data_IF_205627691973
#
_entry.id   IF_205627691973
#
_cell.length_a   1.000
_cell.length_b   1.000
_cell.length_c   1.000
_cell.angle_alpha   90.00
_cell.angle_beta   90.00
_cell.angle_gamma   90.00
#
_symmetry.space_group_name_H-M   'P 1'
#
loop_
_entity.id
_entity.type
_entity.pdbx_description
1 polymer ?
#
# COMPACT_ATOMS: atom_id res chain seq x y z
N UNK A 1 -7.42 9.86 25.27
CA UNK A 1 -7.95 9.27 26.07
C UNK A 1 -7.89 7.50 25.09
N UNK A 2 -7.94 6.72 26.70
CA UNK A 2 -7.35 5.54 26.05
C UNK A 2 -8.39 4.54 26.32
N UNK A 3 -9.37 3.80 25.49
CA UNK A 3 -10.61 2.86 25.91
C UNK A 3 -10.25 1.34 25.28
N UNK A 4 -10.47 0.57 26.43
CA UNK A 4 -10.32 -0.53 25.86
C UNK A 4 -11.61 -1.06 25.04
N UNK A 5 -11.14 -2.46 23.94
CA UNK A 5 -11.74 -3.06 22.84
C UNK A 5 -12.48 -4.09 23.46
N UNK A 6 -13.18 -4.91 22.32
CA UNK A 6 -13.23 -6.46 22.85
C UNK A 6 -12.28 -7.42 22.59
N UNK A 7 -11.89 -8.55 23.27
CA UNK A 7 -10.85 -9.73 22.31
C UNK A 7 -10.70 -9.78 20.74
N UNK A 8 -9.17 -9.59 20.70
CA UNK A 8 -8.67 -9.42 18.96
C UNK A 8 -8.89 -10.57 18.08
N UNK A 9 -8.51 -11.74 19.07
CA UNK A 9 -8.22 -13.07 17.94
C UNK A 9 -9.24 -13.88 18.69
N UNK A 10 -9.62 -14.87 17.67
CA UNK A 10 -10.06 -16.12 17.88
C UNK A 10 -9.22 -17.46 18.75
N UNK A 11 -9.87 -18.08 19.09
CA UNK A 11 -8.92 -18.88 19.96
C UNK A 11 -8.14 -19.82 18.80
N UNK A 12 -7.99 -20.53 17.77
CA UNK A 12 -7.48 -20.58 17.11
C UNK A 12 -6.10 -19.86 16.72
N UNK A 13 -6.33 -18.50 16.33
CA UNK A 13 -5.11 -17.80 16.21
C UNK A 13 -4.15 -17.43 17.51
N UNK A 14 -4.86 -17.43 18.65
CA UNK A 14 -4.51 -17.50 19.73
C UNK A 14 -3.37 -18.17 19.99
N UNK A 15 -4.11 -19.71 20.00
CA UNK A 15 -3.00 -21.17 19.90
C UNK A 15 -1.81 -21.07 18.92
N UNK A 16 -2.15 -20.60 17.68
CA UNK A 16 -1.08 -20.40 16.98
C UNK A 16 -0.29 -19.61 17.23
N UNK A 17 -0.37 -18.19 17.83
CA UNK A 17 0.59 -16.97 17.71
C UNK A 17 1.18 -17.83 19.51
N UNK A 18 0.39 -18.53 20.37
CA UNK A 18 1.01 -18.72 21.82
C UNK A 18 2.24 -19.68 21.11
N UNK A 19 2.37 -21.15 20.48
CA UNK A 19 3.03 -22.03 19.93
C UNK A 19 4.38 -21.25 19.30
N UNK A 20 4.01 -20.55 18.28
CA UNK A 20 5.22 -19.87 17.58
C UNK A 20 5.91 -18.98 18.59
N UNK A 21 4.99 -18.29 19.75
CA UNK A 21 5.50 -16.90 20.73
C UNK A 21 6.27 -17.92 21.48
N UNK A 22 6.21 -19.09 21.90
CA UNK A 22 6.73 -20.09 22.64
C UNK A 22 7.97 -20.98 22.44
N UNK A 23 8.13 -20.98 21.19
CA UNK A 23 9.24 -21.37 20.39
C UNK A 23 10.51 -20.45 20.61
N UNK A 24 9.93 -18.94 20.65
CA UNK A 24 11.40 -18.09 20.93
C UNK A 24 11.41 -17.85 22.23
N UNK A 25 10.32 -18.18 23.66
CA UNK A 25 10.00 -17.54 24.70
C UNK A 25 9.64 -18.88 25.38
N UNK A 26 10.45 -19.66 25.81
CA UNK A 26 10.05 -21.26 26.45
C UNK A 26 9.21 -20.49 27.42
N UNK A 27 9.69 -19.65 28.41
CA UNK A 27 8.95 -19.43 29.77
C UNK A 27 7.27 -18.81 29.61
N UNK A 28 7.08 -18.45 28.20
CA UNK A 28 5.87 -17.87 27.84
C UNK A 28 4.66 -19.24 28.32
N UNK A 29 3.49 -18.70 29.10
CA UNK A 29 2.22 -19.51 29.61
C UNK A 29 1.32 -19.11 29.39
N UNK A 30 0.89 -17.98 28.61
CA UNK A 30 -0.03 -17.82 27.75
C UNK A 30 -0.36 -16.47 27.15
N UNK A 31 -1.11 -16.79 26.25
CA UNK A 31 -1.36 -15.25 25.35
C UNK A 31 -2.63 -14.37 25.36
N UNK A 32 -2.92 -13.24 26.00
CA UNK A 32 -3.97 -12.89 25.91
C UNK A 32 -4.10 -11.38 24.70
N UNK A 33 -5.02 -11.12 23.64
CA UNK A 33 -4.84 -10.07 23.32
C UNK A 33 -6.67 -9.53 23.04
N UNK A 34 -6.54 -7.84 23.21
CA UNK A 34 -7.59 -7.44 23.33
C UNK A 34 -7.25 -5.90 22.58
N UNK A 35 -8.18 -5.04 21.60
CA UNK A 35 -8.44 -4.18 20.64
C UNK A 35 -7.91 -2.83 21.95
N UNK A 36 -7.35 -1.78 21.40
CA UNK A 36 -7.52 -0.69 22.69
C UNK A 36 -8.09 0.21 21.41
N UNK A 37 -8.59 1.44 21.47
CA UNK A 37 -8.90 2.48 21.37
C UNK A 37 -8.19 3.95 21.82
N UNK A 38 -7.41 4.74 21.33
CA UNK A 38 -6.86 5.72 21.00
C UNK A 38 -7.67 7.54 20.55
N UNK A 39 -8.51 8.06 21.47
CA UNK A 39 -9.23 8.93 21.15
C UNK A 39 -8.33 10.28 21.06
N UNK A 40 -8.13 11.25 20.77
CA UNK A 40 -7.14 12.69 20.23
C UNK A 40 -8.44 13.27 20.49
N UNK A 41 -8.45 14.09 21.90
CA UNK A 41 -9.36 15.32 22.04
C UNK A 41 -8.94 16.45 21.62
N UNK A 42 -9.54 17.40 21.19
CA UNK A 42 -9.12 18.56 20.92
C UNK A 42 -8.68 19.70 22.75
N UNK A 43 -9.50 19.30 23.13
CA UNK A 43 -9.40 19.32 24.97
C UNK A 43 -9.97 18.21 25.53
N UNK A 44 -9.26 18.02 27.11
CA UNK A 44 -9.56 17.03 27.60
C UNK A 44 -11.11 17.25 28.20
N UNK A 45 -11.95 18.40 28.46
CA UNK A 45 -13.45 17.83 28.30
C UNK A 45 -14.31 18.48 26.67
N UNK A 46 -13.34 17.88 26.15
CA UNK A 46 -13.95 18.37 24.32
C UNK A 46 -15.09 17.52 24.24
N UNK A 47 -15.73 16.14 24.83
CA UNK A 47 -16.90 15.54 24.66
C UNK A 47 -18.03 15.58 25.79
N UNK A 48 -19.20 15.54 25.79
CA UNK A 48 -19.64 15.84 27.11
C UNK A 48 -20.40 14.56 27.43
N UNK A 49 -21.10 14.49 28.37
CA UNK A 49 -21.16 12.85 29.00
C UNK A 49 -21.87 11.91 28.11
N UNK A 50 -23.11 12.67 27.49
CA UNK A 50 -23.67 11.81 26.46
C UNK A 50 -22.69 11.46 25.18
N UNK A 51 -22.12 12.36 24.51
CA UNK A 51 -21.09 12.46 23.66
C UNK A 51 -20.16 11.11 23.96
N UNK A 52 -19.55 11.23 25.30
CA UNK A 52 -18.37 10.13 25.95
C UNK A 52 -19.08 8.41 25.55
N UNK A 53 -20.62 8.72 25.95
CA UNK A 53 -21.60 8.04 25.93
C UNK A 53 -21.86 7.06 25.02
N UNK A 54 -21.98 7.73 23.90
CA UNK A 54 -22.14 7.55 21.93
C UNK A 54 -20.57 7.04 21.69
N UNK A 55 -19.55 7.86 21.71
CA UNK A 55 -18.23 7.35 22.04
C UNK A 55 -17.83 5.91 22.27
N UNK A 56 -18.56 5.47 23.45
CA UNK A 56 -17.99 4.25 23.88
C UNK A 56 -18.93 3.26 22.79
N UNK A 57 -20.27 3.90 22.63
CA UNK A 57 -21.15 2.60 22.24
C UNK A 57 -20.54 2.32 20.82
N UNK A 58 -19.94 3.61 19.52
CA UNK A 58 -19.30 3.20 18.36
C UNK A 58 -18.04 2.55 18.48
N UNK A 59 -17.33 2.22 19.56
CA UNK A 59 -16.10 1.13 19.89
C UNK A 59 -16.42 -0.18 20.78
N UNK A 60 -17.47 -0.42 20.65
CA UNK A 60 -18.62 -1.91 20.96
C UNK A 60 -18.65 -2.51 19.56
N UNK A 61 -17.94 -3.32 18.81
CA UNK A 61 -18.08 -4.20 17.75
C UNK A 61 -17.05 -5.37 17.80
N UNK A 62 -17.14 -6.11 16.93
CA UNK A 62 -17.00 -7.46 16.53
C UNK A 62 -17.60 -8.80 17.11
N UNK A 63 -17.25 -10.10 17.25
CA UNK A 63 -17.51 -11.40 17.77
C UNK A 63 -17.64 -10.78 19.45
N UNK A 64 -18.60 -11.42 19.85
CA UNK A 64 -18.43 -11.77 21.26
C UNK A 64 -17.91 -13.18 21.79
N UNK A 65 -15.77 -12.29 22.11
CA UNK A 65 -15.29 -13.52 22.68
C UNK A 65 -15.54 -13.38 23.90
N UNK A 66 -14.88 -14.17 24.97
CA UNK A 66 -14.85 -14.79 26.00
C UNK A 66 -13.42 -13.61 27.13
N UNK A 67 -14.24 -13.09 27.56
CA UNK A 67 -13.36 -11.47 28.04
C UNK A 67 -12.65 -12.34 28.76
N UNK A 68 -10.72 -12.42 28.97
CA UNK A 68 -10.18 -12.78 29.84
C UNK A 68 -9.41 -11.49 31.03
N UNK A 69 -9.40 -11.89 32.04
CA UNK A 69 -8.65 -11.00 32.87
C UNK A 69 -7.06 -11.00 32.31
N UNK A 70 -6.23 -9.60 31.79
CA UNK A 70 -5.10 -9.81 31.14
C UNK A 70 -4.04 -10.05 32.15
N UNK A 71 -2.72 -10.97 32.05
CA UNK A 71 -1.92 -11.04 33.01
C UNK A 71 -0.58 -11.15 32.21
N UNK A 72 0.45 -10.72 33.42
CA UNK A 72 1.43 -10.64 32.72
C UNK A 72 2.24 -9.23 32.35
N UNK A 73 3.47 -9.21 31.06
CA UNK A 73 3.42 -8.03 29.99
C UNK A 73 2.74 -7.56 29.18
N UNK A 74 2.47 -6.43 29.48
CA UNK A 74 1.74 -5.92 28.79
C UNK A 74 2.26 -5.10 27.30
N UNK A 75 2.64 -5.55 25.95
CA UNK A 75 2.97 -4.91 24.31
C UNK A 75 1.32 -4.60 23.76
N UNK A 76 1.81 -3.02 23.22
CA UNK A 76 0.75 -2.43 22.69
C UNK A 76 1.48 -2.00 21.62
N UNK A 77 0.78 -3.47 20.05
CA UNK A 77 1.07 -2.70 18.92
C UNK A 77 0.09 -1.96 18.10
N UNK A 78 0.67 -1.07 17.86
CA UNK A 78 0.28 0.21 17.08
C UNK A 78 0.62 0.60 15.85
N UNK A 79 0.05 1.35 14.88
CA UNK A 79 0.94 1.93 13.26
C UNK A 79 2.12 2.39 14.23
N UNK A 80 3.13 2.84 12.87
CA UNK A 80 4.50 3.86 13.31
C UNK A 80 4.02 5.16 13.67
N UNK A 81 4.25 5.76 14.71
CA UNK A 81 4.15 7.23 14.43
C UNK A 81 5.27 7.95 13.08
N UNK A 82 3.81 8.62 13.10
CA UNK A 82 3.81 9.42 11.75
C UNK A 82 3.05 8.86 10.53
N UNK A 83 2.86 7.65 10.68
CA UNK A 83 1.65 7.15 10.32
C UNK A 83 0.12 7.15 10.51
N UNK A 84 -1.17 7.43 9.43
CA UNK A 84 -2.11 7.35 9.75
C UNK A 84 -2.69 5.81 9.67
N UNK A 85 -3.47 4.64 10.62
CA UNK A 85 -4.27 3.90 9.33
C UNK A 85 -5.56 4.12 8.72
N UNK A 86 -6.17 3.57 7.72
CA UNK A 86 -7.28 3.42 7.19
C UNK A 86 -7.98 3.27 7.97
N UNK A 87 -8.18 2.77 9.46
CA UNK A 87 -9.23 2.23 10.11
C UNK A 87 -9.32 4.02 10.88
N UNK A 88 -8.24 4.61 11.15
CA UNK A 88 -8.12 5.60 12.05
C UNK A 88 -8.93 6.59 10.98
N UNK A 89 -8.85 6.78 9.58
CA UNK A 89 -9.67 7.81 9.05
C UNK A 89 -11.32 7.67 8.99
N UNK A 90 -11.59 6.45 8.50
CA UNK A 90 -12.90 5.94 8.53
C UNK A 90 -14.23 5.66 10.41
N UNK A 91 -13.10 5.59 10.97
CA UNK A 91 -13.32 5.60 12.45
C UNK A 91 -13.55 6.98 13.08
N UNK A 92 -12.56 7.82 12.22
CA UNK A 92 -12.85 9.81 12.60
C UNK A 92 -13.90 9.97 12.28
N UNK A 93 -14.39 9.56 10.62
CA UNK A 93 -15.53 10.03 10.01
C UNK A 93 -16.75 9.64 10.52
N UNK A 94 -16.82 8.19 10.85
CA UNK A 94 -18.08 7.90 11.80
C UNK A 94 -18.41 9.02 12.74
N UNK A 95 -17.25 8.75 14.03
CA UNK A 95 -17.38 9.81 14.70
C UNK A 95 -17.97 10.89 14.53
N UNK A 96 -17.30 11.83 13.44
CA UNK A 96 -17.75 13.25 13.31
C UNK A 96 -19.00 13.08 12.37
N UNK A 97 -19.45 11.87 12.11
CA UNK A 97 -21.21 11.89 11.22
C UNK A 97 -21.79 11.78 12.65
N UNK A 98 -21.46 11.14 13.55
CA UNK A 98 -22.09 10.74 15.22
C UNK A 98 -22.46 12.47 15.74
N UNK A 99 -21.43 13.32 15.18
CA UNK A 99 -22.00 14.68 15.90
C UNK A 99 -20.39 14.83 17.12
N UNK A 100 -19.83 14.15 17.07
CA UNK A 100 -18.55 14.10 17.98
C UNK A 100 -17.32 15.39 17.62
N UNK A 101 -17.38 16.27 17.65
CA UNK A 101 -16.37 17.45 16.86
C UNK A 101 -15.54 17.74 17.70
N UNK A 102 -15.42 17.41 19.03
CA UNK A 102 -14.18 17.64 19.84
C UNK A 102 -13.11 16.48 19.96
N UNK A 103 -13.62 15.25 19.03
CA UNK A 103 -12.53 14.63 18.65
C UNK A 103 -12.45 14.40 17.04
N UNK A 104 -10.61 15.03 17.52
CA UNK A 104 -9.40 14.86 16.47
C UNK A 104 -9.52 14.01 15.41
N UNK A 105 -8.85 12.60 16.02
CA UNK A 105 -8.68 11.34 15.35
C UNK A 105 -8.72 9.89 16.29
N UNK A 106 -9.51 9.13 15.84
CA UNK A 106 -9.20 7.93 16.31
C UNK A 106 -8.02 6.65 15.80
N UNK A 107 -7.37 6.33 17.04
CA UNK A 107 -6.57 5.37 15.94
C UNK A 107 -6.85 3.96 16.91
N UNK A 108 -6.60 2.83 16.27
CA UNK A 108 -6.73 1.35 16.98
C UNK A 108 -4.81 0.83 17.26
N UNK A 109 -5.10 0.42 18.25
CA UNK A 109 -4.01 -0.67 18.33
C UNK A 109 -4.60 -2.08 18.70
N UNK A 110 -3.63 -3.26 19.28
CA UNK A 110 -4.18 -4.50 19.81
C UNK A 110 -2.92 -4.94 20.93
N UNK A 111 -3.42 -4.92 21.82
CA UNK A 111 -2.64 -5.05 23.24
C UNK A 111 -2.64 -6.17 23.62
N UNK A 112 -1.44 -6.92 23.21
CA UNK A 112 -0.99 -8.25 24.01
C UNK A 112 -0.59 -8.26 25.31
N UNK A 113 -1.11 -9.81 26.47
CA UNK A 113 -0.53 -9.92 27.63
C UNK A 113 -0.18 -10.77 27.89
N UNK A 114 1.40 -10.91 28.03
CA UNK A 114 2.41 -12.11 27.91
C UNK A 114 2.50 -12.67 29.39
N UNK A 115 1.47 -13.56 29.54
CA UNK A 115 1.74 -14.47 31.09
C UNK A 115 3.02 -15.24 31.15
N UNK A 116 3.79 -14.98 31.74
CA UNK A 116 4.84 -15.88 32.28
C UNK A 116 6.22 -14.92 32.87
N UNK A 117 7.36 -15.74 33.03
CA UNK A 117 8.68 -15.20 33.76
C UNK A 117 9.20 -15.22 32.30
N UNK A 118 9.46 -13.84 31.38
CA UNK A 118 10.25 -13.82 30.15
C UNK A 118 11.04 -12.73 30.42
N UNK A 119 12.70 -13.23 30.18
CA UNK A 119 13.72 -12.19 29.95
C UNK A 119 13.32 -10.92 28.68
N UNK A 120 14.27 -9.59 28.83
CA UNK A 120 14.03 -8.88 27.76
C UNK A 120 14.32 -9.31 26.10
N UNK A 121 15.52 -10.09 26.52
CA UNK A 121 15.17 -11.11 24.52
C UNK A 121 14.12 -11.81 24.55
N UNK A 122 13.53 -12.63 25.37
CA UNK A 122 12.32 -12.86 24.89
C UNK A 122 11.07 -12.26 24.92
N UNK A 123 11.04 -11.35 25.20
CA UNK A 123 10.13 -10.32 25.16
C UNK A 123 10.05 -9.76 24.08
N UNK A 124 11.40 -9.11 23.35
CA UNK A 124 11.95 -8.98 22.00
C UNK A 124 11.67 -9.72 20.68
N UNK A 125 11.81 -11.19 21.20
CA UNK A 125 12.15 -12.22 19.98
C UNK A 125 10.30 -12.24 20.05
N UNK A 126 9.34 -11.95 20.97
CA UNK A 126 7.90 -12.13 20.98
C UNK A 126 7.17 -11.30 19.97
N UNK A 127 7.80 -9.68 20.74
CA UNK A 127 7.53 -8.35 19.66
C UNK A 127 7.55 -8.54 18.56
N UNK A 128 8.83 -9.06 18.12
CA UNK A 128 9.26 -9.93 16.24
C UNK A 128 7.96 -10.41 15.59
N UNK A 129 7.51 -11.16 16.50
CA UNK A 129 6.20 -12.12 16.01
C UNK A 129 4.71 -11.34 16.09
N UNK A 130 4.51 -10.17 16.99
CA UNK A 130 3.20 -9.69 17.68
C UNK A 130 3.05 -8.50 16.18
N UNK A 131 3.99 -8.16 15.54
CA UNK A 131 3.73 -7.27 14.36
C UNK A 131 4.19 -6.93 13.38
N UNK A 132 3.84 -6.13 12.07
CA UNK A 132 4.27 -5.98 10.70
C UNK A 132 5.22 -4.96 10.99
N UNK A 133 6.79 -5.17 11.18
CA UNK A 133 7.70 -3.89 11.52
C UNK A 133 7.52 -3.50 9.82
N UNK A 134 7.19 -2.90 9.52
CA UNK A 134 6.76 -2.24 8.24
C UNK A 134 6.00 -1.01 7.98
N UNK A 135 4.83 -1.59 9.25
CA UNK A 135 3.66 -0.72 9.39
C UNK A 135 3.23 -0.61 10.89
N UNK A 136 4.34 -1.25 11.91
CA UNK A 136 3.36 -1.08 12.93
C UNK A 136 4.79 -1.31 14.04
N UNK A 137 4.42 -0.87 15.36
CA UNK A 137 5.79 -0.93 16.10
C UNK A 137 4.99 -1.57 17.66
N UNK A 138 5.95 -1.76 18.34
CA UNK A 138 5.47 -2.57 19.68
C UNK A 138 5.84 -1.56 20.87
N UNK A 139 4.95 -1.06 21.78
CA UNK A 139 5.39 0.00 22.98
C UNK A 139 4.97 -0.52 23.92
N UNK A 140 5.86 -0.53 25.17
CA UNK A 140 5.59 -1.28 26.19
C UNK A 140 4.33 -0.27 27.33
N UNK A 141 3.93 0.64 26.75
CA UNK A 141 3.28 1.68 28.05
C UNK A 141 2.62 2.39 27.05
N UNK A 142 1.22 3.05 27.77
CA UNK A 142 0.33 3.75 27.30
C UNK A 142 0.66 4.90 27.45
N UNK A 143 1.81 5.58 27.67
CA UNK A 143 2.49 6.98 27.85
C UNK A 143 2.92 7.40 26.44
N UNK A 144 3.51 6.41 25.78
CA UNK A 144 4.13 6.04 24.10
C UNK A 144 3.15 6.49 23.11
N UNK A 145 2.16 6.00 23.85
CA UNK A 145 0.95 6.14 22.46
C UNK A 145 0.43 7.82 22.33
N UNK A 146 0.69 8.06 23.07
CA UNK A 146 0.86 9.82 22.64
C UNK A 146 1.63 10.31 21.32
N UNK A 147 2.58 9.88 21.15
CA UNK A 147 3.37 10.15 19.84
C UNK A 147 2.94 9.33 18.82
N UNK A 148 1.86 8.78 18.73
CA UNK A 148 0.75 8.43 16.98
C UNK A 148 0.23 10.07 16.44
N UNK A 149 -0.30 10.85 17.93
CA UNK A 149 -0.73 12.18 17.80
C UNK A 149 0.17 13.16 17.50
N UNK A 150 1.36 13.49 17.57
CA UNK A 150 2.27 14.41 17.68
C UNK A 150 2.09 15.26 16.84
N UNK A 151 1.90 16.51 16.71
CA UNK A 151 1.75 17.54 16.06
C UNK A 151 3.00 18.28 15.40
N UNK A 152 3.25 18.59 14.31
CA UNK A 152 4.67 18.97 13.57
C UNK A 152 4.43 20.33 13.18
N UNK A 153 5.43 21.95 13.50
CA UNK A 153 5.36 22.46 12.47
C UNK A 153 5.41 22.21 10.83
N UNK A 154 4.96 22.87 9.91
CA UNK A 154 5.28 22.62 8.37
C UNK A 154 7.09 23.37 8.05
N UNK A 155 7.33 22.33 8.21
CA UNK A 155 8.94 22.37 7.45
C UNK A 155 8.44 23.41 6.09
N UNK A 156 9.87 24.48 5.85
CA UNK A 156 10.24 24.84 4.68
C UNK A 156 10.74 23.65 3.69
N UNK A 157 10.91 24.38 2.64
CA UNK A 157 11.70 23.29 1.43
C UNK A 157 12.87 24.19 1.61
N UNK A 158 13.87 23.13 1.15
CA UNK A 158 15.51 23.32 1.10
C UNK A 158 15.56 23.71 0.10
N UNK A 159 17.03 24.67 -0.44
CA UNK A 159 17.69 24.99 -1.64
C UNK A 159 18.82 24.36 -1.83
N UNK A 160 19.40 24.11 -2.98
CA UNK A 160 21.11 23.32 -3.80
C UNK A 160 21.49 24.43 -3.98
N UNK A 161 22.60 25.09 -3.83
CA UNK A 161 23.47 26.04 -4.19
C UNK A 161 24.17 25.93 -5.66
N UNK A 162 23.24 25.56 -6.33
CA UNK A 162 24.25 25.29 -8.20
C UNK A 162 24.97 26.39 -8.78
N UNK A 163 24.33 27.92 -8.05
CA UNK A 163 24.96 29.18 -8.92
C UNK A 163 26.05 29.29 -7.77
N UNK A 164 26.35 28.75 -6.96
CA UNK A 164 27.85 28.85 -6.67
C UNK A 164 28.75 27.36 -6.50
N UNK A 165 28.20 26.42 -6.59
CA UNK A 165 28.70 25.11 -6.41
C UNK A 165 28.78 24.69 -7.91
N UNK A 166 27.77 24.71 -8.84
CA UNK A 166 27.64 23.94 -10.18
C UNK A 166 27.06 22.63 -9.76
N UNK A 167 27.77 21.78 -10.58
CA UNK A 167 27.04 20.54 -10.88
C UNK A 167 27.40 19.58 -9.32
N UNK A 168 28.72 19.93 -8.86
CA UNK A 168 28.37 19.55 -7.57
C UNK A 168 27.21 19.56 -6.36
N UNK A 169 26.80 20.48 -6.29
CA UNK A 169 25.87 20.70 -5.25
C UNK A 169 24.62 19.86 -5.85
N UNK A 170 23.99 19.45 -7.74
CA UNK A 170 23.36 18.64 -7.75
C UNK A 170 23.85 16.75 -7.45
N UNK A 171 25.26 16.94 -7.14
CA UNK A 171 25.55 15.45 -7.30
C UNK A 171 25.59 15.14 -6.01
N UNK A 172 25.65 15.95 -5.24
CA UNK A 172 24.95 15.76 -3.64
C UNK A 172 23.62 15.80 -3.52
N UNK A 173 22.78 16.78 -4.10
CA UNK A 173 21.29 16.61 -3.76
C UNK A 173 20.85 15.26 -4.58
N UNK A 174 21.33 14.75 -5.55
CA UNK A 174 20.77 13.64 -6.20
C UNK A 174 21.65 11.79 -4.94
N UNK A 175 22.66 12.11 -4.63
CA UNK A 175 22.59 11.14 -3.32
C UNK A 175 21.66 11.58 -2.00
N UNK A 176 21.86 12.20 -1.47
CA UNK A 176 21.05 13.04 -0.50
C UNK A 176 19.68 13.11 -0.18
N UNK A 177 18.96 12.89 -1.50
CA UNK A 177 17.31 12.86 -1.75
C UNK A 177 16.89 11.75 -2.50
N UNK A 178 18.14 10.42 -2.91
CA UNK A 178 18.13 9.61 -3.96
C UNK A 178 17.17 9.74 -5.23
N UNK A 179 17.44 10.69 -6.05
CA UNK A 179 17.09 10.77 -6.75
C UNK A 179 17.25 10.07 -8.30
N UNK A 180 18.20 9.35 -8.23
CA UNK A 180 18.77 8.49 -8.82
C UNK A 180 18.49 8.85 -10.81
N UNK A 181 19.15 10.30 -10.53
CA UNK A 181 19.79 11.27 -11.85
C UNK A 181 20.87 10.39 -12.39
N UNK A 182 20.69 10.26 -13.64
CA UNK A 182 21.93 10.16 -14.60
C UNK A 182 22.83 11.34 -14.86
N UNK A 183 24.45 11.50 -15.20
CA UNK A 183 25.01 12.09 -15.41
C UNK A 183 24.81 13.40 -16.64
N UNK A 184 23.75 12.85 -17.89
CA UNK A 184 23.21 13.72 -18.84
C UNK A 184 22.19 14.56 -18.25
N UNK A 185 21.54 13.78 -17.32
CA UNK A 185 20.08 14.64 -16.37
C UNK A 185 20.58 15.26 -15.39
N UNK A 186 21.80 15.30 -14.46
CA UNK A 186 22.22 16.19 -13.74
C UNK A 186 22.72 17.58 -14.91
N UNK A 187 23.70 17.21 -15.95
CA UNK A 187 23.70 18.32 -16.80
C UNK A 187 23.15 19.43 -17.50
N UNK A 188 21.35 18.51 -17.23
CA UNK A 188 20.50 19.26 -18.09
C UNK A 188 19.99 20.26 -16.92
N UNK A 189 19.87 19.52 -15.84
CA UNK A 189 19.77 20.69 -14.65
C UNK A 189 20.24 22.00 -13.94
N UNK A 190 21.78 21.78 -14.44
CA UNK A 190 22.71 22.62 -14.09
C UNK A 190 22.42 23.44 -15.51
N UNK A 191 22.54 23.28 -16.44
CA UNK A 191 21.90 24.39 -17.30
C UNK A 191 20.79 25.12 -16.97
N UNK A 192 19.95 24.64 -16.42
CA UNK A 192 18.48 25.19 -16.69
C UNK A 192 18.86 25.75 -15.74
N UNK A 193 19.04 25.44 -14.32
CA UNK A 193 18.64 26.61 -13.35
C UNK A 193 19.97 27.44 -13.64
N UNK A 194 21.43 27.35 -14.33
CA UNK A 194 21.91 28.88 -14.42
C UNK A 194 20.82 29.53 -15.67
N UNK A 195 19.86 29.34 -16.53
CA UNK A 195 19.40 30.33 -17.39
C UNK A 195 18.48 30.83 -16.69
N UNK A 196 17.88 29.72 -15.18
CA UNK A 196 17.18 30.86 -14.26
C UNK A 196 17.33 31.43 -13.80
N UNK A 197 18.88 31.32 -13.77
CA UNK A 197 19.34 32.78 -12.76
C UNK A 197 19.38 32.56 -11.16
N UNK A 198 18.67 30.87 -10.56
CA UNK A 198 17.86 31.13 -9.11
C UNK A 198 18.82 29.41 -9.11
N UNK A 199 18.81 29.45 -7.53
CA UNK A 199 18.59 27.52 -7.32
C UNK A 199 17.71 26.95 -6.91
N UNK A 200 17.88 25.91 -7.52
CA UNK A 200 16.77 24.56 -7.92
C UNK A 200 16.59 24.47 -5.72
N UNK A 201 15.05 24.76 -5.64
CA UNK A 201 14.65 23.59 -4.77
C UNK A 201 14.48 22.07 -4.29
N UNK A 202 14.17 21.75 -3.21
CA UNK A 202 14.65 19.82 -3.04
C UNK A 202 12.89 19.57 -4.35
N UNK A 203 12.07 20.13 -4.11
CA UNK A 203 10.92 19.73 -4.61
C UNK A 203 10.87 20.20 -5.77
N UNK A 204 11.94 20.83 -6.77
CA UNK A 204 11.54 21.00 -8.19
C UNK A 204 12.30 19.86 -8.67
N UNK A 205 13.91 19.52 -7.74
CA UNK A 205 14.54 18.51 -8.30
C UNK A 205 14.09 16.86 -8.05
N UNK A 206 13.39 16.55 -6.48
CA UNK A 206 12.11 15.62 -6.54
C UNK A 206 11.28 15.10 -7.68
N UNK A 207 10.46 16.51 -8.34
CA UNK A 207 9.37 16.55 -9.31
C UNK A 207 10.12 16.04 -10.46
N UNK A 208 11.21 16.58 -10.94
CA UNK A 208 12.53 16.51 -12.28
C UNK A 208 12.41 14.59 -11.88
N UNK A 209 12.92 14.29 -11.24
CA UNK A 209 13.37 13.00 -11.03
C UNK A 209 12.31 11.72 -10.73
N UNK A 210 11.68 12.60 -10.39
CA UNK A 210 10.36 11.11 -10.96
C UNK A 210 9.78 11.53 -12.09
N UNK A 211 9.54 12.22 -12.62
CA UNK A 211 8.81 12.84 -14.06
C UNK A 211 9.52 11.80 -14.96
N UNK A 212 11.18 11.44 -14.91
CA UNK A 212 12.01 11.25 -15.73
C UNK A 212 12.88 9.48 -15.34
N UNK A 213 12.02 9.36 -14.37
CA UNK A 213 12.25 7.88 -14.34
C UNK A 213 12.11 6.49 -15.25
N UNK A 214 12.61 5.63 -15.14
CA UNK A 214 12.46 4.49 -16.06
C UNK A 214 10.99 4.39 -16.22
N UNK A 215 10.54 4.04 -15.20
CA UNK A 215 8.97 3.77 -15.30
C UNK A 215 8.02 4.86 -14.94
N UNK A 216 8.37 6.31 -15.45
CA UNK A 216 7.53 7.52 -15.92
C UNK A 216 7.73 7.75 -17.50
N UNK A 217 8.84 7.65 -17.59
CA UNK A 217 9.16 8.01 -19.04
C UNK A 217 9.20 6.70 -20.01
N UNK A 218 8.95 5.33 -19.74
CA UNK A 218 9.21 4.01 -20.54
C UNK A 218 10.54 4.32 -21.59
N UNK A 219 12.04 4.66 -20.75
CA UNK A 219 13.04 5.21 -21.64
C UNK A 219 13.31 3.69 -22.57
N UNK A 220 13.59 2.70 -21.95
CA UNK A 220 13.73 1.79 -22.76
C UNK A 220 12.69 0.90 -23.70
N UNK A 221 11.36 1.24 -23.33
CA UNK A 221 10.77 1.15 -24.64
C UNK A 221 10.56 1.89 -25.98
N UNK A 222 11.12 3.11 -25.85
CA UNK A 222 11.16 3.84 -26.66
C UNK A 222 12.77 4.10 -27.06
N UNK A 223 13.32 3.66 -26.76
CA UNK A 223 14.68 3.73 -27.18
C UNK A 223 14.61 2.87 -28.37
N UNK A 224 16.39 3.59 -29.15
CA UNK A 224 16.81 2.86 -30.26
C UNK A 224 17.49 1.43 -29.49
N UNK A 225 17.41 0.55 -31.19
CA UNK A 225 18.28 -0.99 -30.27
C UNK A 225 19.23 -1.51 -31.36
N UNK A 226 20.40 -2.02 -31.12
CA UNK A 226 21.57 -2.25 -31.90
C UNK A 226 21.46 -3.90 -31.30
N UNK A 227 20.75 -4.67 -32.17
CA UNK A 227 20.89 -6.21 -31.89
C UNK A 227 22.26 -6.92 -33.01
N UNK A 228 22.70 -7.77 -31.69
CA UNK A 228 23.91 -8.17 -32.75
C UNK A 228 25.05 -7.54 -33.23
N UNK A 229 24.55 -6.07 -33.48
CA UNK A 229 25.38 -5.72 -34.30
C UNK A 229 24.61 -4.77 -35.26
N UNK A 230 23.69 -5.14 -35.76
CA UNK A 230 22.45 -4.37 -36.06
C UNK A 230 21.54 -3.73 -35.93
N UNK A 231 21.58 -2.17 -36.55
CA UNK A 231 20.53 -1.62 -35.61
C UNK A 231 19.19 -1.48 -36.10
N UNK A 232 17.99 -1.49 -35.26
CA UNK A 232 16.69 -1.47 -35.34
C UNK A 232 15.86 -0.59 -36.15
N UNK A 233 14.98 -0.94 -37.08
CA UNK A 233 14.21 0.18 -37.37
C UNK A 233 13.26 0.55 -36.43
N UNK A 234 12.70 0.06 -35.49
CA UNK A 234 11.98 0.47 -34.66
C UNK A 234 12.38 0.79 -33.21
N UNK A 235 11.95 0.92 -32.20
CA UNK A 235 11.44 1.28 -31.20
C UNK A 235 10.51 -0.04 -30.44
N UNK A 236 10.26 -0.48 -29.35
CA UNK A 236 9.25 -1.41 -28.57
C UNK A 236 8.06 -0.99 -29.00
N UNK A 237 8.16 0.28 -28.31
CA UNK A 237 6.74 0.89 -28.03
C UNK A 237 6.26 1.20 -29.89
N UNK A 238 7.26 1.22 -30.75
CA UNK A 238 6.73 1.58 -32.37
C UNK A 238 6.48 0.57 -32.81
N UNK A 239 7.08 -0.74 -32.59
CA UNK A 239 6.01 -2.17 -32.84
C UNK A 239 5.18 -2.43 -31.99
N UNK A 240 4.89 -2.14 -31.03
CA UNK A 240 3.33 -2.39 -30.10
C UNK A 240 2.19 -1.33 -31.09
N UNK A 241 2.62 -0.12 -30.98
CA UNK A 241 1.98 0.84 -32.16
C UNK A 241 1.54 0.11 -33.83
N UNK A 242 2.11 -0.46 -33.98
CA UNK A 242 2.22 -1.04 -35.50
C UNK A 242 1.07 -1.79 -35.68
N UNK A 243 0.59 -2.60 -34.26
CA UNK A 243 -0.57 -3.80 -34.53
C UNK A 243 -1.96 -2.81 -34.29
N UNK A 244 -2.25 -1.50 -33.67
CA UNK A 244 -3.13 -0.50 -34.24
C UNK A 244 -3.27 0.14 -35.31
N UNK A 245 -1.86 0.56 -36.03
CA UNK A 245 -1.91 0.84 -37.74
C UNK A 245 -2.17 -0.14 -38.29
N UNK A 246 -2.03 -1.46 -38.68
CA UNK A 246 -2.33 -2.81 -38.76
C UNK A 246 -3.99 -2.91 -39.28
N UNK A 247 -4.71 -2.74 -37.65
CA UNK A 247 -5.94 -3.02 -37.30
C UNK A 247 -6.31 -1.90 -36.42
N UNK A 248 -6.74 -1.21 -37.41
CA UNK A 248 -7.61 0.42 -35.99
C UNK A 248 -8.97 0.10 -35.73
N UNK A 249 -9.59 -1.01 -36.34
CA UNK A 249 -11.22 -1.01 -36.14
C UNK A 249 -11.50 -1.36 -34.69
N UNK A 250 -12.93 -0.49 -34.54
CA UNK A 250 -13.33 -0.63 -33.20
C UNK A 250 -12.78 -0.20 -32.72
N UNK A 251 -11.42 0.49 -32.07
CA UNK A 251 -10.45 1.17 -31.22
C UNK A 251 -10.99 2.63 -31.46
N UNK A 252 -11.76 3.49 -30.22
CA UNK A 252 -12.19 5.11 -30.20
C UNK A 252 -10.72 5.43 -29.41
N UNK A 253 -9.75 4.81 -28.32
CA UNK A 253 -8.68 5.80 -27.91
C UNK A 253 -7.59 4.38 -27.82
N UNK A 254 -6.35 5.04 -27.87
CA UNK A 254 -5.29 4.24 -27.79
C UNK A 254 -4.24 5.17 -27.67
N UNK A 255 -2.77 5.05 -26.78
CA UNK A 255 -2.02 5.30 -26.59
C UNK A 255 -1.97 7.34 -26.26
N UNK A 256 -3.22 7.67 -26.04
CA UNK A 256 -3.51 8.70 -25.41
C UNK A 256 -4.50 9.26 -24.37
N UNK A 257 -4.66 8.45 -23.23
CA UNK A 257 -5.31 8.49 -21.89
C UNK A 257 -4.54 7.47 -21.09
N UNK A 258 -5.00 7.40 -20.22
CA UNK A 258 -4.36 6.36 -19.28
C UNK A 258 -5.17 4.95 -19.55
N UNK A 259 -6.51 4.30 -20.05
CA UNK A 259 -6.84 3.47 -20.71
C UNK A 259 -6.98 3.57 -22.27
N UNK A 260 -6.93 2.03 -22.70
CA UNK A 260 -7.42 2.20 -23.95
C UNK A 260 -8.75 2.30 -24.28
N UNK A 261 -9.98 2.42 -25.03
CA UNK A 261 -11.45 2.34 -25.32
C UNK A 261 -11.74 1.76 -26.90
N UNK A 262 -12.46 0.48 -26.64
CA UNK A 262 -13.08 0.30 -28.10
C UNK A 262 -14.56 0.31 -28.01
N UNK A 263 -15.09 0.08 -29.12
CA UNK A 263 -16.59 0.28 -29.16
C UNK A 263 -17.07 -0.96 -28.69
N UNK A 264 -18.34 -0.45 -28.13
CA UNK A 264 -18.97 -1.38 -27.19
C UNK A 264 -20.60 -1.65 -28.03
N UNK A 265 -21.46 -1.93 -27.15
CA UNK A 265 -22.87 -2.50 -27.72
C UNK A 265 -23.61 -1.21 -26.81
N UNK A 266 -24.66 -1.07 -27.62
CA UNK A 266 -25.84 -0.40 -27.71
C UNK A 266 -26.59 -1.34 -26.44
N UNK A 267 -26.50 -0.20 -24.91
CA UNK A 267 -26.91 -1.05 -23.89
C UNK A 267 -28.23 0.18 -23.09
N UNK A 268 -28.98 -0.59 -22.53
CA UNK A 268 -29.78 0.29 -21.50
C UNK A 268 -28.52 0.77 -20.11
N UNK A 269 -28.29 1.92 -19.91
CA UNK A 269 -27.77 2.57 -18.86
C UNK A 269 -28.34 2.97 -17.67
N UNK A 270 -28.03 2.42 -16.47
CA UNK A 270 -28.95 2.38 -15.32
C UNK A 270 -28.76 3.12 -14.55
N UNK A 271 -29.30 4.45 -13.91
CA UNK A 271 -28.42 5.19 -12.84
C UNK A 271 -29.54 6.31 -12.56
N UNK A 272 -29.82 7.03 -11.29
CA UNK A 272 -30.69 7.62 -10.78
C UNK A 272 -29.70 9.28 -11.40
N UNK A 273 -31.31 9.31 -11.96
CA UNK A 273 -31.50 10.85 -13.03
C UNK A 273 -31.28 12.17 -12.06
N UNK A 274 -30.23 12.96 -11.95
CA UNK A 274 -29.62 14.28 -11.18
C UNK A 274 -30.60 15.10 -10.64
N UNK A 275 -31.53 15.01 -12.05
CA UNK A 275 -32.68 16.05 -11.68
C UNK A 275 -33.58 15.53 -10.77
N UNK A 276 -34.33 14.29 -10.75
CA UNK A 276 -35.32 13.77 -9.68
C UNK A 276 -34.84 12.89 -8.92
N UNK A 277 -34.05 12.39 -9.23
CA UNK A 277 -33.45 11.39 -8.08
C UNK A 277 -33.53 9.99 -8.54
N UNK A 278 -34.62 9.87 -9.30
CA UNK A 278 -35.29 8.54 -9.46
C UNK A 278 -34.54 7.44 -10.55
N UNK A 279 -34.34 6.44 -10.41
CA UNK A 279 -33.62 5.50 -10.98
C UNK A 279 -34.57 5.36 -12.28
N UNK A 280 -33.80 5.58 -13.55
CA UNK A 280 -33.91 5.41 -15.18
C UNK A 280 -33.48 4.52 -15.85
N UNK A 281 -33.32 4.46 -16.90
CA UNK A 281 -32.73 3.02 -18.06
C UNK A 281 -32.78 3.95 -19.23
N UNK A 282 -31.74 4.51 -19.65
CA UNK A 282 -31.50 5.29 -20.92
C UNK A 282 -30.39 4.57 -21.88
N UNK A 283 -31.44 3.93 -23.20
CA UNK A 283 -30.30 3.19 -24.03
C UNK A 283 -29.21 4.19 -24.73
N UNK A 284 -27.79 3.39 -24.77
CA UNK A 284 -27.05 4.53 -25.31
C UNK A 284 -25.99 3.86 -25.89
N UNK A 285 -24.80 4.31 -26.61
CA UNK A 285 -23.71 3.14 -26.68
C UNK A 285 -22.87 3.33 -25.45
N UNK A 286 -22.45 1.96 -25.07
CA UNK A 286 -21.88 1.23 -23.89
C UNK A 286 -20.34 1.21 -24.75
N UNK A 287 -19.72 2.06 -24.62
CA UNK A 287 -18.16 1.60 -24.85
C UNK A 287 -17.64 0.48 -23.87
N UNK A 288 -16.17 -0.18 -23.74
CA UNK A 288 -15.56 -0.53 -23.05
C UNK A 288 -14.14 -0.07 -23.31
N UNK A 289 -13.89 0.21 -21.61
CA UNK A 289 -12.29 0.54 -21.36
C UNK A 289 -11.61 -0.56 -21.29
N UNK A 290 -10.42 -0.65 -21.64
CA UNK A 290 -9.30 -1.48 -20.67
C UNK A 290 -8.39 -1.46 -19.99
N UNK A 291 -7.38 -1.43 -19.58
CA UNK A 291 -6.32 -1.07 -18.81
C UNK A 291 -5.62 -2.49 -17.87
N UNK A 292 -4.42 -2.16 -17.50
CA UNK A 292 -3.64 -3.32 -16.71
C UNK A 292 -2.53 -3.12 -16.28
N UNK A 293 -2.49 -2.89 -15.22
CA UNK A 293 -1.27 -2.45 -14.40
C UNK A 293 -0.78 -3.54 -13.51
N UNK A 294 0.72 -3.48 -12.89
CA UNK A 294 1.75 -3.96 -12.15
C UNK A 294 2.02 -2.96 -11.25
N UNK A 295 2.03 -4.23 -9.99
CA UNK A 295 2.70 -3.31 -8.70
C UNK A 295 3.85 -4.16 -7.69
N UNK A 296 4.96 -4.57 -8.77
CA UNK A 296 5.69 -5.70 -8.78
C UNK A 296 6.81 -4.99 -7.34
N UNK A 297 7.47 -4.07 -7.16
CA UNK A 297 8.41 -3.72 -6.25
C UNK A 297 8.22 -3.68 -4.82
N UNK A 298 6.73 -2.83 -4.67
CA UNK A 298 6.19 -2.65 -3.31
C UNK A 298 5.37 -4.01 -2.82
N UNK A 299 4.71 -4.56 -3.13
CA UNK A 299 4.39 -6.37 -3.30
C UNK A 299 5.47 -6.96 -2.97
N UNK A 300 6.39 -6.96 -3.02
CA UNK A 300 8.22 -7.53 -2.59
C UNK A 300 8.61 -7.20 -1.27
N UNK A 301 7.98 -6.16 -0.78
CA UNK A 301 8.02 -5.36 0.33
C UNK A 301 7.17 -5.39 1.66
N UNK A 302 5.62 -5.21 1.36
CA UNK A 302 4.57 -5.06 1.75
C UNK A 302 3.55 -5.48 1.32
N UNK A 303 3.39 -7.51 0.64
CA UNK A 303 2.08 -7.33 -0.43
C UNK A 303 1.36 -7.12 0.16
N UNK A 304 0.61 -7.12 1.20
CA UNK A 304 -0.70 -6.37 1.37
C UNK A 304 -1.23 -5.40 0.67
N UNK A 305 -0.25 -3.99 1.19
CA UNK A 305 -0.43 -2.91 0.68
C UNK A 305 -0.19 -2.85 -0.74
N UNK A 306 0.96 -3.70 -1.18
CA UNK A 306 1.15 -3.62 -2.35
C UNK A 306 0.29 -4.11 -3.70
N UNK A 307 -0.46 -5.21 -3.23
CA UNK A 307 -1.36 -5.36 -4.24
C UNK A 307 -2.61 -4.55 -4.17
N UNK A 308 -3.17 -4.28 -2.78
CA UNK A 308 -4.25 -3.32 -2.84
C UNK A 308 -4.09 -1.91 -3.46
N UNK A 309 -2.81 -1.35 -3.06
CA UNK A 309 -2.75 -0.09 -4.03
C UNK A 309 -2.41 -0.71 -5.59
N UNK A 310 -1.95 -1.62 -5.94
CA UNK A 310 -1.82 -1.95 -7.36
C UNK A 310 -3.42 -1.89 -8.23
N UNK A 311 -4.22 -2.57 -7.30
CA UNK A 311 -6.15 -2.66 -7.85
C UNK A 311 -6.37 -1.27 -7.57
N UNK A 312 -6.46 -0.36 -6.23
CA UNK A 312 -6.39 0.68 -6.35
C UNK A 312 -5.95 2.06 -7.48
N UNK A 313 -5.13 1.59 -8.19
CA UNK A 313 -4.10 2.62 -9.11
C UNK A 313 -4.53 2.44 -10.38
N UNK A 314 -5.21 1.11 -10.68
CA UNK A 314 -5.36 0.67 -11.96
C UNK A 314 -7.06 1.01 -12.24
N UNK A 315 -8.05 0.76 -11.25
CA UNK A 315 -9.42 1.48 -10.85
C UNK A 315 -9.52 3.20 -10.83
N UNK A 316 -8.36 3.83 -10.20
CA UNK A 316 -8.62 4.96 -10.93
C UNK A 316 -8.17 5.88 -12.54
N UNK A 317 -7.52 4.77 -13.17
CA UNK A 317 -7.14 4.93 -14.39
C UNK A 317 -8.19 4.83 -15.47
N UNK A 318 -9.05 3.17 -15.30
CA UNK A 318 -10.65 3.15 -15.72
C UNK A 318 -11.34 4.58 -15.04
N UNK A 319 -11.23 5.04 -14.08
CA UNK A 319 -12.55 5.76 -13.39
C UNK A 319 -12.17 7.15 -14.46
N UNK A 320 -10.63 7.40 -14.59
CA UNK A 320 -9.83 9.19 -15.07
C UNK A 320 -10.17 9.00 -16.48
N UNK A 321 -10.42 7.92 -17.12
CA UNK A 321 -10.47 8.07 -19.06
C UNK A 321 -11.53 8.37 -19.41
N UNK A 322 -11.21 9.31 -20.32
CA UNK A 322 -11.54 10.69 -20.89
C UNK A 322 -12.13 11.53 -20.11
N UNK A 323 -13.60 11.72 -20.13
CA UNK A 323 -14.63 12.79 -19.10
C UNK A 323 -15.05 12.74 -17.89
N UNK A 324 -14.20 11.13 -17.47
CA UNK A 324 -14.72 10.17 -16.15
C UNK A 324 -15.79 9.11 -16.87
N UNK A 325 -15.30 7.88 -16.43
CA UNK A 325 -15.45 6.56 -17.03
C UNK A 325 -16.07 5.57 -15.53
N UNK A 326 -16.64 3.99 -15.96
CA UNK A 326 -17.14 3.26 -14.43
C UNK A 326 -16.40 2.27 -14.55
N UNK A 327 -15.68 1.34 -13.93
CA UNK A 327 -15.06 0.44 -13.50
C UNK A 327 -16.26 -0.33 -13.33
N UNK A 328 -16.06 -1.67 -14.24
CA UNK A 328 -16.91 -2.77 -14.24
C UNK A 328 -16.69 -4.14 -13.87
N UNK A 329 -15.77 -4.44 -14.06
CA UNK A 329 -14.96 -6.24 -13.88
C UNK A 329 -13.03 -5.81 -13.51
N UNK A 330 -12.48 -7.03 -12.90
CA UNK A 330 -11.48 -6.46 -12.80
C UNK A 330 -11.08 -8.29 -13.23
N UNK A 331 -9.59 -8.33 -13.46
CA UNK A 331 -8.65 -9.28 -13.23
C UNK A 331 -7.52 -9.38 -12.29
N UNK A 332 -6.34 -10.43 -11.23
CA UNK A 332 -5.81 -10.43 -11.07
C UNK A 332 -4.76 -11.75 -11.52
N UNK A 333 -3.21 -10.79 -11.10
CA UNK A 333 -1.98 -11.54 -11.78
C UNK A 333 -1.25 -11.79 -10.61
N UNK A 334 -0.63 -13.04 -9.99
CA UNK A 334 0.57 -13.46 -9.15
C UNK A 334 1.64 -14.35 -10.00
N UNK A 335 2.65 -13.43 -9.98
CA UNK A 335 3.88 -14.79 -10.52
C UNK A 335 4.91 -14.74 -9.25
N UNK A 336 5.36 -16.02 -8.55
CA UNK A 336 6.39 -16.08 -7.62
C UNK A 336 7.08 -17.08 -7.44
N UNK A 337 8.11 -17.33 -6.77
CA UNK A 337 8.56 -18.06 -6.54
C UNK A 337 8.54 -19.45 -5.96
N UNK A 338 8.88 -20.23 -5.71
CA UNK A 338 8.45 -21.43 -5.05
C UNK A 338 8.22 -21.46 -3.56
N UNK A 339 7.06 -21.91 -2.97
CA UNK A 339 6.14 -21.40 -2.54
C UNK A 339 6.45 -22.06 -0.81
N UNK A 340 7.35 -23.63 -1.05
CA UNK A 340 7.80 -24.00 0.26
C UNK A 340 6.99 -24.17 1.29
N UNK A 341 5.25 -24.60 1.27
CA UNK A 341 4.77 -24.69 2.26
C UNK A 341 5.50 -25.68 3.15
N UNK A 342 5.40 -25.31 4.45
CA UNK A 342 5.89 -26.19 5.61
C UNK A 342 5.12 -27.25 6.15
N UNK A 343 5.98 -28.58 5.51
CA UNK A 343 4.92 -29.66 5.63
C UNK A 343 4.20 -29.92 4.61
N UNK A 344 4.55 -29.44 3.26
CA UNK A 344 3.73 -29.96 1.68
C UNK A 344 4.99 -29.45 1.06
N UNK A 345 6.34 -29.78 1.21
CA UNK A 345 7.21 -29.28 0.32
C UNK A 345 7.01 -30.34 -0.65
N UNK A 346 7.12 -29.53 -1.94
CA UNK A 346 7.58 -30.29 -3.33
C UNK A 346 9.00 -30.67 -3.78
N UNK A 347 8.84 -32.16 -4.57
CA UNK A 347 10.28 -32.52 -5.19
C UNK A 347 10.77 -31.58 -5.68
N UNK A 348 10.15 -30.60 -6.89
CA UNK A 348 11.05 -29.81 -7.28
C UNK A 348 11.38 -28.46 -6.75
N UNK A 349 11.13 -27.96 -5.11
CA UNK A 349 11.27 -26.70 -4.63
C UNK A 349 12.84 -27.10 -4.28
N UNK A 350 13.93 -26.64 -4.43
CA UNK A 350 15.11 -26.37 -4.11
C UNK A 350 15.53 -25.68 -2.84
N UNK A 351 15.62 -27.06 -1.59
CA UNK A 351 16.20 -26.38 -0.60
C UNK A 351 17.97 -25.43 -0.57
N UNK A 352 18.01 -24.75 0.38
CA UNK A 352 19.34 -23.58 0.21
C UNK A 352 18.76 -22.34 -0.30
N UNK A 353 17.81 -22.37 -0.96
CA UNK A 353 17.37 -21.18 -1.88
C UNK A 353 17.34 -19.56 -1.03
N UNK A 354 18.33 -19.16 -0.64
CA UNK A 354 17.89 -18.14 0.22
C UNK A 354 16.90 -16.74 -0.76
N UNK A 355 16.75 -15.67 0.26
CA UNK A 355 16.36 -14.43 -0.42
C UNK A 355 16.73 -13.17 0.32
N UNK A 356 17.08 -12.06 -0.41
CA UNK A 356 16.86 -10.93 0.80
C UNK A 356 16.12 -10.65 1.38
N UNK A 357 17.17 -9.99 2.78
CA UNK A 357 16.28 -10.22 4.51
C UNK A 357 15.78 -8.91 4.01
N UNK A 358 15.34 -7.88 3.03
CA UNK A 358 14.62 -6.77 3.16
C UNK A 358 13.28 -7.12 2.52
N UNK A 359 12.83 -8.37 1.66
CA UNK A 359 11.72 -8.79 1.30
C UNK A 359 11.17 -9.67 1.26
N UNK A 360 9.70 -10.22 1.40
CA UNK A 360 8.82 -11.46 1.96
C UNK A 360 9.03 -12.53 1.14
N UNK A 361 8.53 -13.56 1.31
CA UNK A 361 9.08 -14.73 1.19
C UNK A 361 8.04 -15.11 0.08
N UNK A 362 8.05 -15.80 -0.96
CA UNK A 362 6.94 -16.13 -2.03
C UNK A 362 5.59 -16.19 -1.52
N UNK A 363 5.28 -17.29 -0.28
CA UNK A 363 4.02 -17.78 0.56
C UNK A 363 3.64 -16.37 0.90
N UNK A 364 4.83 -15.98 1.72
CA UNK A 364 3.71 -14.40 2.37
C UNK A 364 3.43 -13.46 1.54
N UNK A 365 4.02 -13.44 0.18
CA UNK A 365 3.46 -12.50 -1.00
C UNK A 365 2.00 -13.24 -1.21
N UNK A 366 1.82 -14.40 -1.53
CA UNK A 366 0.75 -15.26 -1.72
C UNK A 366 -0.32 -15.14 -0.54
N UNK A 367 0.09 -15.81 0.44
CA UNK A 367 -1.04 -15.53 1.54
C UNK A 367 -1.11 -14.31 2.01
N UNK A 368 -0.90 -12.83 1.70
CA UNK A 368 -0.98 -11.63 2.10
C UNK A 368 -1.77 -10.69 1.12
N UNK A 369 -0.56 -10.69 -0.39
CA UNK A 369 -0.87 -10.56 -1.52
C UNK A 369 -2.68 -10.28 -2.25
N UNK A 370 -2.86 -11.47 -2.34
CA UNK A 370 -4.20 -11.96 -2.54
C UNK A 370 -5.37 -11.11 -1.79
N UNK A 371 -5.43 -11.21 -0.87
CA UNK A 371 -6.15 -10.10 0.59
C UNK A 371 -6.37 -8.77 0.37
N UNK A 372 -5.09 -8.17 0.10
CA UNK A 372 -5.04 -6.61 -0.28
C UNK A 372 -5.74 -5.98 -1.70
N UNK A 373 -5.51 -7.12 -2.63
CA UNK A 373 -5.95 -7.17 -3.91
C UNK A 373 -8.10 -6.90 -3.60
N UNK A 374 -8.27 -8.33 -3.10
CA UNK A 374 -9.46 -9.04 -3.16
C UNK A 374 -10.13 -7.85 -2.24
N UNK A 375 -9.43 -7.17 -0.74
CA UNK A 375 -9.84 -6.29 -0.44
C UNK A 375 -10.16 -4.96 -0.48
N UNK A 376 -9.33 -4.51 -1.66
CA UNK A 376 -9.60 -3.54 -2.20
C UNK A 376 -10.73 -3.33 -3.39
N UNK A 377 -10.82 -4.53 -4.05
CA UNK A 377 -12.08 -4.92 -5.08
C UNK A 377 -13.48 -5.00 -4.16
N UNK A 378 -13.07 -5.18 -3.27
CA UNK A 378 -14.74 -5.83 -2.32
C UNK A 378 -15.17 -4.88 -2.03
N UNK A 379 -14.17 -3.96 -1.39
CA UNK A 379 -14.97 -2.55 -0.49
C UNK A 379 -14.80 -1.13 -1.46
N UNK A 380 -14.62 -1.21 -2.79
CA UNK A 380 -15.01 -0.44 -4.01
C UNK A 380 -15.97 -0.66 -4.55
N UNK A 381 -16.19 -1.83 -4.33
CA UNK A 381 -17.36 -2.91 -5.48
C UNK A 381 -17.64 -3.06 -6.38
N UNK A 382 -15.93 -3.64 -7.12
CA UNK A 382 -15.74 -4.31 -8.40
C UNK A 382 -15.61 -5.88 -8.52
N UNK A 383 -16.37 -6.32 -9.08
CA UNK A 383 -15.84 -8.17 -9.16
C UNK A 383 -14.61 -8.12 -10.02
N UNK A 384 -13.90 -9.27 -9.27
CA UNK A 384 -12.63 -9.97 -9.86
C UNK A 384 -13.01 -11.21 -10.69
N UNK A 385 -12.79 -10.87 -11.72
CA UNK A 385 -13.64 -12.23 -12.59
C UNK A 385 -13.02 -13.39 -13.46
N UNK A 386 -11.16 -12.82 -13.21
CA UNK A 386 -10.31 -13.85 -14.02
C UNK A 386 -8.96 -13.64 -13.64
N UNK A 387 -8.35 -14.69 -13.58
CA UNK A 387 -6.46 -14.29 -13.26
C UNK A 387 -5.73 -15.56 -13.23
N UNK A 388 -4.71 -15.20 -13.13
CA UNK A 388 -3.16 -16.50 -13.36
C UNK A 388 -2.63 -16.04 -11.76
N UNK A 389 -2.34 -17.42 -11.46
CA UNK A 389 -1.36 -17.41 -10.37
C UNK A 389 -0.34 -18.68 -11.26
N UNK A 390 1.28 -18.23 -10.89
CA UNK A 390 2.09 -19.18 -11.12
C UNK A 390 3.30 -18.78 -10.75
N UNK A 391 4.02 -20.31 -10.22
CA UNK A 391 5.43 -20.29 -9.17
C UNK A 391 6.26 -20.59 -10.44
N UNK A 392 7.36 -20.24 -10.31
CA UNK A 392 8.47 -20.47 -10.77
C UNK A 392 9.84 -19.88 -10.46
N UNK A 393 10.36 -21.23 -9.93
CA UNK A 393 12.43 -21.33 -9.71
C UNK A 393 12.85 -22.22 -9.70
N UNK A 394 13.71 -21.86 -10.84
CA UNK A 394 14.88 -22.80 -11.07
C UNK A 394 16.29 -22.39 -10.66
N UNK A 395 16.96 -23.52 -10.31
CA UNK A 395 18.43 -22.94 -10.44
C UNK A 395 18.53 -23.09 -12.03
N UNK A 396 19.45 -21.84 -11.93
CA UNK A 396 19.80 -21.30 -13.26
C UNK A 396 21.25 -22.31 -12.66
N UNK A 397 22.10 -23.71 -13.48
CA UNK A 397 23.26 -24.16 -13.96
C UNK A 397 24.06 -22.65 -14.40
N UNK A 398 24.92 -22.06 -13.74
CA UNK A 398 25.99 -21.02 -13.90
C UNK A 398 26.84 -21.79 -15.34
N UNK A 399 26.26 -21.17 -16.49
CA UNK A 399 27.08 -21.52 -17.80
C UNK A 399 28.71 -20.59 -17.71
#
# INVERSE_FOLDING_TARGET
MVLPGQPALSEFRTERLFAEAKSVAPGLLGVYAEFVHIAYLATRDALSASQLGTLQALLVYGPTLPQKNPRGTKRIVVPRPGTISPWSSKATDIALICGLQGLERLERGTVYSLEGSLSEAEVAAVDALLHDRMTQVVFGSDQELISLFAHHPANSFNRFPVRAEGREALVRANRELGLALADDEIDYLVKAFAELGRDPSDVELMMFAQANSEHCRHKIFKADWLIDGVPQEHSLFAMIQNTYETTPEHVLSAYSDNAAVMEGNLAARFFAEPSSAEYVSVEEPTHVLMKVETHNHPTAISPYPGASTGSGGEIRDEGATGRGAKPKAGLTGFSVSNLRIPGFEQPWEATGVGKPERIVSALDIMLEGPLGGAGFNNEFGRPNILGYMRSLEVAFPHV
#
